data_IF_656466077533
#
_entry.id   IF_656466077533
#
_cell.length_a   1.000
_cell.length_b   1.000
_cell.length_c   1.000
_cell.angle_alpha   90.00
_cell.angle_beta   90.00
_cell.angle_gamma   90.00
#
_symmetry.space_group_name_H-M   'P 1'
#
loop_
_entity.id
_entity.type
_entity.pdbx_description
1 polymer ?
#
# COMPACT_ATOMS: atom_id res chain seq x y z
N UNK A 1 40.68 -44.88 13.35
CA UNK A 1 40.97 -43.40 13.06
C UNK A 1 41.36 -42.81 14.65
N UNK A 2 42.35 -42.45 14.98
CA UNK A 2 42.65 -42.16 16.14
C UNK A 2 42.24 -40.64 16.59
N UNK A 3 41.77 -40.44 17.76
CA UNK A 3 41.12 -39.36 18.54
C UNK A 3 42.10 -38.56 18.18
N UNK A 4 43.19 -38.00 18.79
CA UNK A 4 44.00 -37.13 18.34
C UNK A 4 44.22 -36.86 17.15
N UNK A 5 44.46 -37.46 16.17
CA UNK A 5 44.39 -37.33 14.60
C UNK A 5 43.15 -36.31 14.09
N UNK A 6 41.70 -36.84 15.12
CA UNK A 6 40.86 -35.73 14.50
C UNK A 6 41.26 -34.65 15.30
N UNK A 7 41.11 -34.61 16.64
CA UNK A 7 41.80 -33.26 17.16
C UNK A 7 42.47 -32.47 16.02
N UNK A 8 43.74 -32.64 16.16
CA UNK A 8 44.66 -32.28 15.38
C UNK A 8 43.97 -31.81 14.00
N UNK A 9 43.39 -32.73 13.37
CA UNK A 9 42.77 -31.83 11.97
C UNK A 9 41.68 -31.18 12.14
N UNK A 10 41.19 -31.00 13.03
CA UNK A 10 40.31 -29.95 13.62
C UNK A 10 40.47 -28.54 13.34
N UNK A 11 42.01 -28.75 14.40
CA UNK A 11 42.77 -27.60 14.80
C UNK A 11 43.28 -26.84 13.58
N UNK A 12 43.55 -27.95 12.88
CA UNK A 12 44.33 -27.38 10.75
C UNK A 12 43.50 -26.19 10.64
N UNK A 13 42.33 -27.22 10.58
CA UNK A 13 40.99 -26.79 9.69
C UNK A 13 40.39 -25.58 10.18
N UNK A 14 40.69 -25.13 11.33
CA UNK A 14 40.10 -24.01 11.86
C UNK A 14 41.28 -22.62 11.89
N UNK A 15 42.52 -23.24 11.79
CA UNK A 15 43.45 -22.25 11.38
C UNK A 15 43.82 -21.98 9.95
N UNK A 16 43.57 -22.42 8.65
CA UNK A 16 43.32 -22.06 7.53
C UNK A 16 42.05 -21.74 6.99
N UNK A 17 40.96 -21.75 7.90
CA UNK A 17 39.98 -20.93 7.88
C UNK A 17 39.95 -19.24 8.23
N UNK A 18 40.46 -19.56 9.10
CA UNK A 18 40.83 -18.12 9.70
C UNK A 18 41.86 -17.46 8.53
N UNK A 19 42.90 -18.13 8.17
CA UNK A 19 43.98 -17.12 7.37
C UNK A 19 43.04 -16.81 6.42
N UNK A 20 42.46 -17.83 5.45
CA UNK A 20 41.72 -17.60 4.38
C UNK A 20 40.66 -16.59 4.54
N UNK A 21 39.50 -16.22 5.67
CA UNK A 21 38.71 -15.71 5.81
C UNK A 21 39.81 -14.22 6.07
N UNK A 22 41.00 -13.97 6.84
CA UNK A 22 41.58 -12.82 6.69
C UNK A 22 41.96 -11.89 5.46
N UNK A 23 42.28 -13.13 4.59
CA UNK A 23 43.00 -12.85 3.51
C UNK A 23 41.84 -12.51 2.34
N UNK A 24 40.75 -12.92 2.14
CA UNK A 24 38.97 -12.66 1.65
C UNK A 24 38.71 -11.14 2.48
N UNK A 25 38.56 -10.73 3.36
CA UNK A 25 38.54 -9.59 4.31
C UNK A 25 39.57 -8.40 3.65
N UNK A 26 40.56 -8.98 3.11
CA UNK A 26 41.67 -7.78 2.53
C UNK A 26 41.68 -7.71 1.16
N UNK A 27 40.41 -8.44 0.82
CA UNK A 27 40.78 -8.19 -0.92
C UNK A 27 41.72 -8.73 -1.39
N UNK A 28 42.59 -9.43 -1.11
CA UNK A 28 43.72 -10.05 -1.40
C UNK A 28 43.84 -11.23 -2.24
N UNK A 29 43.50 -11.26 -3.29
CA UNK A 29 43.10 -11.94 -4.36
C UNK A 29 44.74 -13.01 -4.68
N UNK A 30 45.50 -12.53 -4.73
CA UNK A 30 47.29 -12.54 -4.87
C UNK A 30 47.31 -13.83 -3.65
N UNK A 31 47.41 -13.07 -2.52
CA UNK A 31 47.97 -13.88 -1.57
C UNK A 31 46.60 -14.74 -1.05
N UNK A 32 45.56 -15.04 -1.28
CA UNK A 32 44.82 -15.71 -1.32
C UNK A 32 45.20 -17.16 -2.27
N UNK A 33 45.61 -17.15 -3.39
CA UNK A 33 45.84 -17.69 -4.23
C UNK A 33 46.62 -18.96 -3.67
N UNK A 34 48.19 -17.59 -3.82
CA UNK A 34 48.81 -18.40 -3.37
C UNK A 34 49.41 -19.24 -2.68
N UNK A 35 48.30 -18.55 -1.04
CA UNK A 35 48.19 -19.54 0.09
C UNK A 35 47.02 -20.82 -0.61
N UNK A 36 46.91 -20.80 -0.81
CA UNK A 36 45.41 -22.09 -1.13
C UNK A 36 46.11 -23.02 -2.07
N UNK A 37 46.94 -22.90 -2.77
CA UNK A 37 47.60 -23.90 -3.93
C UNK A 37 48.86 -23.53 -3.05
N UNK A 38 49.93 -23.52 -2.12
CA UNK A 38 50.66 -23.98 -1.40
C UNK A 38 50.57 -24.92 -0.06
N UNK A 39 48.95 -25.01 0.27
CA UNK A 39 47.98 -25.61 1.21
C UNK A 39 47.71 -26.72 0.85
N UNK A 40 47.41 -26.74 -0.51
CA UNK A 40 46.79 -27.67 -1.09
C UNK A 40 44.82 -27.82 -0.84
N UNK A 41 44.37 -26.28 -0.17
CA UNK A 41 42.96 -25.83 0.18
C UNK A 41 42.44 -25.82 -1.14
N UNK A 42 41.27 -26.91 -0.49
CA UNK A 42 39.82 -26.66 -1.46
C UNK A 42 38.82 -25.98 -0.53
N UNK A 43 38.53 -24.88 -1.26
CA UNK A 43 37.80 -23.79 -0.86
C UNK A 43 35.97 -24.01 -0.46
N UNK A 44 35.85 -24.98 -0.97
CA UNK A 44 34.28 -25.85 -1.03
C UNK A 44 34.21 -26.32 0.11
N UNK A 45 35.02 -26.83 0.90
CA UNK A 45 35.18 -27.55 1.81
C UNK A 45 35.15 -26.93 3.22
N UNK A 46 35.38 -25.65 3.06
CA UNK A 46 34.62 -24.36 4.80
C UNK A 46 33.22 -24.53 4.25
N UNK A 47 32.51 -24.45 3.63
CA UNK A 47 31.36 -24.41 3.13
C UNK A 47 30.48 -25.54 4.00
N UNK A 48 29.79 -24.91 5.21
CA UNK A 48 29.00 -25.90 5.72
C UNK A 48 27.48 -25.88 6.37
N UNK A 49 26.64 -26.30 5.79
CA UNK A 49 25.68 -26.28 5.51
C UNK A 49 24.64 -25.73 6.54
N UNK A 50 23.74 -24.48 5.96
CA UNK A 50 23.11 -23.71 7.33
C UNK A 50 23.86 -23.21 8.64
N UNK A 51 25.60 -23.18 8.28
CA UNK A 51 25.93 -22.49 9.50
C UNK A 51 27.09 -21.50 8.91
N UNK A 52 27.59 -22.17 7.67
CA UNK A 52 28.57 -21.50 7.24
C UNK A 52 28.67 -21.13 5.29
N UNK A 53 28.75 -20.22 4.33
CA UNK A 53 29.12 -20.13 3.32
C UNK A 53 29.70 -19.21 2.87
N UNK A 54 31.03 -19.44 2.68
CA UNK A 54 31.85 -18.29 1.98
C UNK A 54 31.88 -17.05 1.15
N UNK A 55 31.34 -17.58 0.27
CA UNK A 55 30.14 -16.44 -0.75
C UNK A 55 29.39 -15.80 -0.11
N UNK A 56 28.31 -16.26 0.87
CA UNK A 56 27.49 -15.45 1.63
C UNK A 56 28.11 -14.40 2.78
N UNK A 57 29.49 -15.02 3.34
CA UNK A 57 30.32 -14.37 4.11
C UNK A 57 30.90 -13.47 3.05
N UNK A 58 31.54 -13.58 2.19
CA UNK A 58 32.36 -12.30 1.40
C UNK A 58 30.96 -11.55 0.75
N UNK A 59 29.78 -11.54 0.74
CA UNK A 59 28.61 -10.67 0.60
C UNK A 59 28.34 -9.63 1.58
N UNK A 60 28.54 -10.04 2.81
CA UNK A 60 28.05 -9.42 4.17
C UNK A 60 29.34 -8.73 4.36
N UNK A 61 30.63 -9.07 3.96
CA UNK A 61 31.77 -8.15 3.66
C UNK A 61 32.25 -7.42 2.79
N UNK A 62 30.91 -6.99 2.05
CA UNK A 62 31.60 -6.27 0.80
C UNK A 62 32.72 -6.03 -0.08
N UNK A 63 33.21 -7.61 -0.20
CA UNK A 63 34.18 -8.16 -1.02
C UNK A 63 33.69 -7.08 -2.56
N UNK A 64 35.19 -7.02 -3.36
CA UNK A 64 35.21 -6.55 -4.51
C UNK A 64 34.55 -7.66 -5.33
N UNK A 65 34.22 -7.44 -6.80
CA UNK A 65 33.30 -8.20 -7.57
C UNK A 65 34.65 -9.14 -8.18
N UNK A 66 36.16 -8.85 -7.70
CA UNK A 66 36.56 -9.84 -8.10
C UNK A 66 37.11 -11.29 -7.27
N UNK A 67 37.16 -10.98 -5.99
CA UNK A 67 37.26 -11.59 -5.01
C UNK A 67 35.64 -12.23 -4.57
N UNK A 68 34.49 -11.68 -5.22
CA UNK A 68 33.25 -12.23 -5.32
C UNK A 68 33.10 -13.76 -6.45
N UNK A 69 34.14 -13.35 -7.26
CA UNK A 69 33.40 -13.89 -8.70
C UNK A 69 34.89 -15.14 -8.62
N UNK A 70 35.93 -14.84 -7.72
CA UNK A 70 36.86 -15.69 -7.12
C UNK A 70 36.39 -16.41 -6.00
N UNK A 71 35.70 -16.26 -5.15
CA UNK A 71 35.07 -17.09 -4.45
C UNK A 71 34.37 -18.11 -4.83
N UNK A 72 33.28 -17.35 -6.27
CA UNK A 72 31.92 -18.19 -6.72
C UNK A 72 32.45 -19.23 -7.02
N UNK A 73 33.95 -19.26 -8.24
CA UNK A 73 34.49 -20.15 -9.27
C UNK A 73 35.08 -21.27 -8.31
N UNK A 74 35.90 -20.99 -7.57
CA UNK A 74 36.88 -21.95 -6.64
C UNK A 74 36.01 -22.61 -4.98
N UNK A 75 34.93 -22.43 -5.28
CA UNK A 75 33.74 -23.15 -4.28
C UNK A 75 32.98 -23.94 -4.98
N UNK A 76 33.10 -24.23 -6.73
CA UNK A 76 32.33 -25.05 -7.14
C UNK A 76 30.79 -24.56 -7.04
N UNK A 77 30.30 -23.73 -6.83
CA UNK A 77 29.22 -23.44 -6.99
C UNK A 77 27.94 -24.00 -7.94
N UNK A 78 27.10 -24.94 -7.98
CA UNK A 78 26.52 -24.87 -9.14
C UNK A 78 25.03 -24.26 -9.31
N UNK A 79 24.91 -23.15 -9.21
CA UNK A 79 23.95 -22.13 -8.79
C UNK A 79 24.24 -20.76 -8.25
N UNK A 80 23.84 -19.43 -8.96
CA UNK A 80 23.72 -18.62 -8.14
C UNK A 80 22.77 -18.01 -7.01
N UNK A 81 21.41 -18.95 -7.62
CA UNK A 81 20.21 -19.27 -6.94
C UNK A 81 20.18 -20.49 -5.81
N UNK A 82 20.37 -20.02 -4.82
CA UNK A 82 20.61 -20.74 -3.30
C UNK A 82 20.14 -20.46 -2.65
N UNK A 83 19.62 -20.49 -1.09
CA UNK A 83 19.51 -20.09 0.21
C UNK A 83 20.39 -20.66 0.68
N UNK A 84 20.67 -19.51 1.57
CA UNK A 84 21.61 -19.80 2.76
C UNK A 84 20.58 -19.67 4.29
N UNK A 85 20.63 -19.95 5.30
CA UNK A 85 20.06 -20.23 6.87
C UNK A 85 20.96 -19.07 7.37
N UNK A 86 20.41 -17.90 7.56
CA UNK A 86 21.30 -16.73 8.13
C UNK A 86 20.57 -16.85 10.01
N UNK A 87 19.63 -17.10 10.09
CA UNK A 87 18.92 -16.98 11.37
C UNK A 87 18.01 -18.34 11.44
N UNK A 88 17.53 -18.78 12.27
CA UNK A 88 17.01 -20.39 12.45
C UNK A 88 15.76 -20.43 11.70
N UNK A 89 15.03 -18.86 11.45
CA UNK A 89 13.58 -18.74 10.30
C UNK A 89 13.95 -18.32 8.98
N UNK A 90 15.20 -18.15 8.81
CA UNK A 90 15.46 -16.46 7.74
C UNK A 90 16.22 -16.93 6.67
N UNK A 91 16.17 -17.81 5.32
CA UNK A 91 16.78 -17.76 4.54
C UNK A 91 16.96 -16.59 2.96
N UNK A 92 18.07 -16.04 3.06
CA UNK A 92 18.72 -15.20 1.89
C UNK A 92 18.95 -16.23 0.88
N UNK A 93 19.39 -15.12 -0.20
CA UNK A 93 19.99 -15.16 -1.53
C UNK A 93 21.14 -14.44 -1.57
N UNK A 94 21.96 -15.01 -2.34
CA UNK A 94 23.25 -14.39 -2.55
C UNK A 94 22.39 -12.47 -3.01
N UNK A 95 21.66 -12.33 -4.19
CA UNK A 95 21.05 -11.53 -4.49
C UNK A 95 20.44 -10.53 -3.67
N UNK A 96 19.62 -11.31 -2.62
CA UNK A 96 18.94 -10.27 -1.56
C UNK A 96 19.91 -9.72 -0.46
N UNK A 97 21.06 -10.37 0.27
CA UNK A 97 22.07 -9.80 0.45
C UNK A 97 23.27 -8.96 0.19
N UNK A 98 23.18 -8.96 -1.36
CA UNK A 98 23.98 -7.86 -2.27
C UNK A 98 22.99 -6.73 -2.49
N UNK A 99 21.18 -5.94 -2.60
CA UNK A 99 20.49 -5.49 -2.18
C UNK A 99 20.24 -5.18 -0.90
N UNK A 100 20.28 -5.69 0.38
CA UNK A 100 20.10 -5.52 1.52
C UNK A 100 21.38 -4.80 1.93
N UNK A 101 22.45 -4.99 1.44
CA UNK A 101 23.70 -3.97 1.74
C UNK A 101 24.04 -2.89 0.88
N UNK A 102 22.98 -2.56 0.13
CA UNK A 102 22.87 -1.27 -1.53
C UNK A 102 24.27 -1.25 -2.17
N UNK A 103 24.90 -2.47 -2.22
CA UNK A 103 25.86 -2.96 -3.34
C UNK A 103 25.30 -3.30 -4.74
N UNK A 104 25.24 -2.24 -5.42
CA UNK A 104 24.15 -2.43 -6.84
C UNK A 104 25.36 -3.19 -7.78
N UNK A 105 26.49 -2.88 -7.65
CA UNK A 105 27.71 -3.53 -8.85
C UNK A 105 27.84 -5.21 -8.27
N UNK A 106 27.68 -5.56 -7.66
CA UNK A 106 27.34 -6.87 -6.81
C UNK A 106 26.22 -7.63 -7.06
N UNK A 107 25.12 -7.00 -6.79
CA UNK A 107 23.29 -7.26 -7.48
C UNK A 107 23.92 -7.67 -8.78
N UNK A 108 24.21 -6.68 -9.68
CA UNK A 108 24.46 -6.44 -10.99
C UNK A 108 25.18 -8.04 -11.31
N UNK A 109 26.43 -8.10 -10.97
CA UNK A 109 27.36 -9.11 -11.20
C UNK A 109 26.67 -10.26 -10.92
N UNK A 110 25.99 -10.40 -9.98
CA UNK A 110 25.07 -11.87 -9.34
C UNK A 110 23.62 -11.98 -10.52
N UNK A 111 23.17 -10.94 -11.16
CA UNK A 111 22.20 -10.88 -12.19
C UNK A 111 22.49 -11.48 -13.20
N UNK A 112 24.06 -11.04 -13.51
CA UNK A 112 24.33 -11.41 -14.97
C UNK A 112 24.89 -12.59 -14.95
N UNK A 113 25.35 -13.17 -13.89
CA UNK A 113 25.20 -14.68 -13.30
C UNK A 113 24.52 -15.85 -13.39
N UNK A 114 23.28 -15.39 -13.36
CA UNK A 114 21.62 -15.79 -13.82
C UNK A 114 21.14 -15.71 -11.90
N UNK A 115 21.68 -14.45 -11.62
CA UNK A 115 20.79 -14.62 -10.48
C UNK A 115 19.25 -13.91 -10.19
N UNK A 116 18.37 -14.97 -9.84
CA UNK A 116 16.67 -14.81 -10.48
C UNK A 116 16.59 -13.62 -9.09
N UNK A 117 15.93 -12.59 -9.82
CA UNK A 117 15.42 -11.39 -9.14
C UNK A 117 14.09 -11.58 -8.73
N UNK A 118 13.09 -12.79 -8.98
CA UNK A 118 11.88 -13.04 -8.95
C UNK A 118 11.83 -14.35 -7.86
N UNK A 119 13.56 -14.71 -7.73
CA UNK A 119 13.61 -15.95 -6.50
C UNK A 119 12.32 -16.04 -5.77
N UNK A 120 12.10 -17.31 -5.59
CA UNK A 120 10.29 -17.86 -4.92
C UNK A 120 10.65 -18.85 -4.34
N UNK A 121 11.57 -19.45 -3.97
CA UNK A 121 11.83 -20.85 -3.25
C UNK A 121 11.88 -20.29 -1.74
N UNK A 122 11.73 -19.14 -1.66
CA UNK A 122 11.68 -18.71 -0.38
C UNK A 122 10.30 -18.28 0.44
N UNK A 123 10.49 -17.97 1.83
CA UNK A 123 9.42 -17.57 2.24
C UNK A 123 8.62 -15.89 1.99
N UNK A 124 9.74 -14.93 1.59
CA UNK A 124 9.50 -13.68 0.75
C UNK A 124 10.25 -13.50 -0.21
N UNK A 125 9.28 -12.53 -1.18
CA UNK A 125 10.48 -12.26 -2.24
C UNK A 125 10.68 -11.18 -2.02
N UNK A 126 12.26 -10.62 -2.99
CA UNK A 126 13.03 -9.58 -2.45
C UNK A 126 12.61 -8.07 -1.81
N UNK A 127 11.36 -7.63 -2.55
CA UNK A 127 10.62 -6.73 -1.73
C UNK A 127 10.37 -6.93 -0.45
N UNK A 128 9.83 -7.90 -0.37
CA UNK A 128 8.97 -7.73 1.28
C UNK A 128 10.67 -8.22 1.94
N UNK A 129 11.06 -8.86 1.71
CA UNK A 129 12.56 -9.30 2.27
C UNK A 129 13.12 -7.45 2.49
N UNK A 130 13.18 -7.47 1.45
CA UNK A 130 13.95 -5.65 1.74
C UNK A 130 13.08 -4.90 2.82
N UNK A 131 11.77 -4.74 2.65
CA UNK A 131 10.38 -4.02 3.71
C UNK A 131 10.97 -4.69 5.03
N UNK A 132 10.96 -5.76 5.24
CA UNK A 132 11.09 -6.43 6.52
C UNK A 132 11.59 -6.31 7.57
N UNK A 133 13.55 -5.79 6.84
CA UNK A 133 14.54 -5.42 7.55
C UNK A 133 14.91 -4.24 7.44
N UNK A 134 13.85 -3.08 6.86
CA UNK A 134 13.82 -1.33 6.81
C UNK A 134 15.05 -1.46 5.88
N UNK A 135 15.47 -2.13 4.82
CA UNK A 135 16.41 -1.62 4.01
C UNK A 135 15.44 -1.41 2.67
N UNK A 136 14.63 -1.00 2.13
CA UNK A 136 13.92 -1.29 1.45
C UNK A 136 13.60 0.67 1.29
N UNK A 137 13.87 0.91 -0.03
CA UNK A 137 14.38 2.57 -0.29
C UNK A 137 13.91 2.07 -1.74
N UNK A 138 14.00 4.12 -2.57
CA UNK A 138 13.55 4.31 -3.24
C UNK A 138 14.49 4.01 -4.67
N UNK A 139 15.49 3.95 -4.56
CA UNK A 139 16.90 3.19 -5.50
C UNK A 139 16.42 2.40 -5.38
N UNK A 140 16.49 0.96 -4.17
CA UNK A 140 16.52 -0.58 -4.36
C UNK A 140 15.38 -0.68 -5.06
N UNK A 141 14.10 -0.27 -4.93
CA UNK A 141 12.56 -0.44 -5.78
C UNK A 141 13.33 -0.26 -7.20
N UNK A 142 14.01 1.17 -7.48
CA UNK A 142 14.38 1.23 -8.87
C UNK A 142 15.00 0.17 -9.79
N UNK A 143 15.82 -0.08 -8.94
CA UNK A 143 17.14 -0.83 -9.23
C UNK A 143 15.95 -2.63 -9.79
N UNK A 144 15.10 -2.83 -8.43
CA UNK A 144 14.53 -3.95 -8.69
C UNK A 144 14.06 -4.62 -9.65
N UNK A 145 12.78 -3.33 -10.28
CA UNK A 145 12.19 -2.96 -11.30
C UNK A 145 12.63 -2.63 -12.69
N UNK A 146 14.11 -2.41 -12.59
CA UNK A 146 14.73 -2.11 -14.22
C UNK A 146 15.40 -3.81 -14.38
N UNK A 147 15.45 -4.56 -13.24
CA UNK A 147 15.90 -5.71 -13.31
C UNK A 147 15.23 -7.06 -13.83
N UNK A 148 13.34 -6.28 -14.15
CA UNK A 148 12.67 -7.90 -14.42
C UNK A 148 11.98 -8.25 -13.21
N UNK A 149 12.09 -7.62 -12.50
CA UNK A 149 11.04 -8.00 -11.11
C UNK A 149 9.25 -7.94 -11.55
N UNK A 150 8.92 -8.88 -11.76
CA UNK A 150 7.73 -9.47 -11.99
C UNK A 150 6.57 -8.34 -11.21
N UNK A 151 5.82 -7.39 -11.43
CA UNK A 151 5.11 -6.59 -10.22
C UNK A 151 3.73 -7.36 -9.89
N UNK A 152 3.13 -8.30 -9.97
CA UNK A 152 2.57 -9.62 -10.09
C UNK A 152 2.64 -9.64 -8.45
N UNK A 153 4.06 -9.92 -8.19
CA UNK A 153 4.63 -10.13 -6.48
C UNK A 153 4.23 -9.41 -5.52
N UNK A 154 4.33 -7.65 -6.14
CA UNK A 154 3.71 -6.71 -5.19
C UNK A 154 2.20 -6.49 -4.42
N UNK A 155 1.43 -7.43 -4.84
CA UNK A 155 0.12 -7.66 -4.66
C UNK A 155 -0.06 -8.88 -3.64
N UNK A 156 0.91 -9.52 -3.78
CA UNK A 156 1.14 -10.89 -2.94
C UNK A 156 1.57 -10.57 -1.50
N UNK A 157 0.71 -11.14 -0.32
CA UNK A 157 1.37 -10.81 0.97
C UNK A 157 1.18 -9.06 1.43
N UNK A 158 0.39 -8.45 0.82
CA UNK A 158 -0.01 -7.30 1.22
C UNK A 158 0.99 -5.98 1.45
N UNK A 159 2.42 -6.50 0.29
CA UNK A 159 3.25 -5.80 0.49
C UNK A 159 3.00 -4.36 0.31
N UNK A 160 2.08 -3.67 -0.63
CA UNK A 160 2.05 -1.99 -0.16
C UNK A 160 1.54 -1.33 0.60
N UNK A 161 0.89 -2.45 1.47
CA UNK A 161 0.43 -2.16 2.68
C UNK A 161 1.71 -0.92 3.32
N UNK A 162 1.57 0.10 3.76
CA UNK A 162 2.53 0.67 4.95
C UNK A 162 3.46 1.51 3.80
N UNK A 163 3.89 1.33 2.36
CA UNK A 163 4.51 1.76 1.70
C UNK A 163 4.28 3.62 1.93
N UNK A 164 5.52 3.99 1.70
CA UNK A 164 5.81 5.73 2.06
C UNK A 164 5.40 6.19 0.24
N UNK A 165 4.23 6.98 0.07
CA UNK A 165 3.96 7.54 -0.79
C UNK A 165 5.07 7.42 -2.20
N UNK A 166 6.65 7.91 -1.76
CA UNK A 166 7.62 7.73 -2.85
C UNK A 166 7.83 6.74 -3.31
N UNK A 167 7.72 5.53 -2.71
CA UNK A 167 7.89 4.00 -2.84
C UNK A 167 6.83 3.59 -4.05
N UNK A 168 5.16 3.98 -3.82
CA UNK A 168 3.88 3.97 -4.70
C UNK A 168 4.01 5.08 -5.88
N UNK A 169 4.75 6.31 -5.83
CA UNK A 169 4.72 6.76 -7.06
C UNK A 169 5.91 6.16 -7.93
N UNK A 170 7.14 5.64 -7.53
CA UNK A 170 7.94 4.59 -8.27
C UNK A 170 6.90 3.67 -8.69
N UNK A 171 6.45 3.27 -7.88
CA UNK A 171 5.95 1.50 -8.99
C UNK A 171 5.17 2.13 -10.00
N UNK A 172 4.14 3.26 -9.84
CA UNK A 172 3.33 3.96 -10.53
C UNK A 172 3.64 4.68 -12.06
N UNK A 173 5.30 5.33 -11.67
CA UNK A 173 5.93 5.59 -12.79
C UNK A 173 6.42 4.90 -14.22
N UNK A 174 7.62 4.18 -13.22
CA UNK A 174 8.28 2.51 -13.67
C UNK A 174 7.66 1.68 -14.52
N UNK A 175 6.07 1.21 -13.33
CA UNK A 175 5.86 -0.36 -14.27
C UNK A 175 4.50 0.28 -15.35
N UNK A 176 3.87 1.65 -15.16
CA UNK A 176 2.57 1.55 -15.95
C UNK A 176 3.53 2.26 -17.86
N UNK A 177 4.09 3.29 -17.45
CA UNK A 177 4.87 3.62 -18.63
C UNK A 177 6.03 2.74 -18.58
N UNK A 178 6.05 1.60 -19.17
CA UNK A 178 7.35 1.11 -19.25
C UNK A 178 8.47 1.27 -20.71
N UNK A 179 9.59 0.95 -20.64
CA UNK A 179 10.44 1.38 -21.63
C UNK A 179 9.85 1.12 -22.88
N UNK A 180 9.43 -0.19 -23.22
CA UNK A 180 8.34 -0.80 -24.08
C UNK A 180 7.63 0.54 -24.58
N UNK A 181 6.83 0.85 -23.59
CA UNK A 181 5.50 1.60 -24.17
C UNK A 181 6.10 2.79 -24.83
N UNK A 182 7.43 3.83 -24.06
CA UNK A 182 8.02 4.75 -24.04
C UNK A 182 8.67 4.61 -25.52
N UNK A 183 8.63 3.54 -25.92
CA UNK A 183 9.69 3.22 -27.12
C UNK A 183 8.87 3.07 -28.12
N UNK A 184 7.24 2.73 -27.92
CA UNK A 184 6.52 2.32 -29.22
C UNK A 184 6.13 4.08 -29.38
N UNK A 185 5.87 5.02 -28.57
CA UNK A 185 5.71 6.54 -28.79
C UNK A 185 6.82 7.15 -29.14
N UNK A 186 7.73 7.03 -29.27
CA UNK A 186 9.17 7.46 -29.66
C UNK A 186 9.11 7.03 -31.35
N UNK A 187 8.77 5.99 -31.68
CA UNK A 187 8.61 5.28 -32.79
C UNK A 187 7.78 5.74 -33.45
N UNK A 188 6.82 6.23 -33.30
CA UNK A 188 5.07 7.00 -33.67
C UNK A 188 5.69 8.44 -34.18
N UNK A 189 6.77 9.57 -33.19
CA UNK A 189 7.02 10.24 -33.34
C UNK A 189 8.16 10.19 -34.28
N UNK A 190 9.20 9.29 -34.56
CA UNK A 190 10.10 9.26 -35.63
C UNK A 190 9.78 8.53 -36.94
N UNK A 191 9.28 7.80 -36.84
CA UNK A 191 8.09 7.41 -38.21
C UNK A 191 7.15 8.31 -38.73
N UNK A 192 6.79 9.37 -37.82
CA UNK A 192 5.56 10.86 -38.29
C UNK A 192 4.78 9.84 -38.87
N UNK A 193 4.09 8.95 -37.90
CA UNK A 193 2.91 8.21 -38.50
C UNK A 193 2.01 9.12 -37.89
N UNK A 194 0.82 9.16 -38.51
CA UNK A 194 -0.33 10.24 -38.19
C UNK A 194 -1.40 9.39 -37.26
N UNK A 195 -1.31 9.85 -36.10
CA UNK A 195 -2.51 9.50 -35.34
C UNK A 195 -3.48 10.31 -34.49
N UNK A 196 -4.58 9.92 -34.47
CA UNK A 196 -5.39 11.56 -33.73
C UNK A 196 -5.38 11.17 -32.66
N UNK A 197 -6.04 12.27 -31.61
CA UNK A 197 -5.76 12.65 -30.16
C UNK A 197 -6.72 11.46 -29.09
N UNK A 198 -7.62 10.95 -30.38
CA UNK A 198 -8.89 9.81 -29.39
C UNK A 198 -7.56 9.07 -29.52
N UNK A 199 -6.96 8.27 -30.82
CA UNK A 199 -6.20 7.28 -30.67
C UNK A 199 -4.74 7.03 -29.75
N UNK A 200 -4.33 8.23 -29.51
CA UNK A 200 -3.28 8.39 -28.84
C UNK A 200 -4.07 8.29 -26.85
N UNK A 201 -5.32 8.80 -26.61
CA UNK A 201 -5.69 8.67 -25.78
C UNK A 201 -6.38 6.82 -25.29
N UNK A 202 -6.45 6.27 -26.61
CA UNK A 202 -7.01 4.55 -26.33
C UNK A 202 -5.58 4.04 -25.84
N UNK A 203 -4.65 4.29 -26.57
CA UNK A 203 -3.24 3.69 -26.35
C UNK A 203 -2.50 4.23 -24.97
N UNK A 204 -2.72 5.20 -24.31
CA UNK A 204 -2.67 6.02 -23.12
C UNK A 204 -3.42 4.96 -21.65
N UNK A 205 -4.67 4.80 -22.17
CA UNK A 205 -5.86 4.00 -21.52
C UNK A 205 -5.34 2.64 -21.67
N UNK A 206 -5.28 1.96 -22.48
CA UNK A 206 -5.17 0.57 -22.68
C UNK A 206 -3.91 0.56 -21.59
N UNK A 207 -2.80 0.89 -21.85
CA UNK A 207 -1.60 1.01 -21.12
C UNK A 207 -1.38 0.84 -19.55
N UNK A 208 -2.17 2.20 -19.27
CA UNK A 208 -3.04 2.44 -17.52
C UNK A 208 -3.61 0.74 -17.17
N UNK A 209 -4.11 0.70 -17.90
CA UNK A 209 -5.31 -0.96 -18.00
C UNK A 209 -3.88 -1.88 -17.09
N UNK A 210 -3.02 -2.06 -17.79
CA UNK A 210 -1.86 -3.21 -17.67
C UNK A 210 -1.91 -3.87 -15.64
N UNK A 211 -2.13 -2.62 -15.24
CA UNK A 211 -1.55 -2.98 -13.74
C UNK A 211 -3.20 -2.49 -12.76
N UNK A 212 -2.93 -3.86 -12.38
CA UNK A 212 -4.58 -3.09 -11.27
C UNK A 212 -3.75 -2.85 -9.73
N UNK A 213 -3.96 -1.86 -9.44
CA UNK A 213 -4.23 -0.84 -8.40
C UNK A 213 -5.12 -1.77 -7.33
N UNK A 214 -4.88 -2.52 -6.59
CA UNK A 214 -4.92 -2.77 -5.19
C UNK A 214 -4.19 -2.22 -3.82
N UNK A 215 -5.14 -1.76 -3.12
CA UNK A 215 -4.06 -1.39 -1.75
C UNK A 215 -3.26 0.27 -2.02
N UNK A 216 -3.42 0.50 -2.90
CA UNK A 216 -2.26 1.98 -3.37
C UNK A 216 -2.87 3.07 -2.39
N UNK A 217 -4.26 3.08 -2.38
CA UNK A 217 -4.73 4.08 -1.53
C UNK A 217 -4.73 4.40 -0.40
N UNK A 218 -4.46 3.05 0.30
CA UNK A 218 -4.01 2.71 1.65
C UNK A 218 -4.07 4.24 2.72
N UNK A 219 -2.62 4.01 2.39
CA UNK A 219 -2.08 5.74 3.07
C UNK A 219 -2.44 6.49 2.63
N UNK A 220 -2.45 6.76 0.89
CA UNK A 220 -2.97 8.22 1.12
C UNK A 220 -4.36 8.48 1.70
N UNK A 221 -5.32 7.79 2.16
CA UNK A 221 -6.79 7.66 2.61
C UNK A 221 -6.61 7.95 4.05
N UNK A 222 -5.32 7.14 4.74
CA UNK A 222 -5.52 6.80 6.27
C UNK A 222 -4.42 8.28 6.67
N UNK A 223 -3.70 9.12 5.62
CA UNK A 223 -3.01 10.14 5.86
C UNK A 223 -4.11 11.40 5.72
N UNK A 224 -5.06 11.22 4.98
CA UNK A 224 -6.20 12.22 4.26
C UNK A 224 -5.60 13.11 3.35
N UNK A 225 -4.45 12.68 2.52
CA UNK A 225 -3.62 12.98 2.13
C UNK A 225 -4.39 13.57 -0.08
N UNK A 226 -5.13 14.73 -0.48
CA UNK A 226 -6.18 14.74 -1.27
C UNK A 226 -4.68 14.64 -2.41
N UNK A 227 -3.78 15.20 -2.17
CA UNK A 227 -2.58 15.11 -3.68
C UNK A 227 -2.05 14.15 -4.11
N UNK A 228 -1.65 12.95 -3.12
CA UNK A 228 -1.90 11.29 -3.20
C UNK A 228 -2.61 10.89 -3.67
N UNK A 229 -4.12 10.76 -3.10
CA UNK A 229 -5.19 10.28 -4.32
C UNK A 229 -5.15 10.72 -4.85
N UNK A 230 -5.02 12.01 -5.78
CA UNK A 230 -5.52 12.75 -6.88
C UNK A 230 -4.54 11.86 -8.05
N UNK A 231 -3.18 11.66 -7.74
CA UNK A 231 -2.14 10.90 -7.71
C UNK A 231 -2.14 9.71 -8.37
N UNK A 232 -2.48 8.85 -7.47
CA UNK A 232 -2.61 7.50 -7.76
C UNK A 232 -3.95 7.63 -8.59
N UNK A 233 -5.03 8.30 -8.49
CA UNK A 233 -6.45 8.14 -9.39
C UNK A 233 -6.09 8.39 -10.59
N UNK A 234 -4.84 9.23 -11.27
CA UNK A 234 -4.75 9.79 -12.19
C UNK A 234 -4.28 8.56 -13.21
N UNK A 235 -3.31 7.82 -12.51
CA UNK A 235 -3.21 6.72 -12.84
C UNK A 235 -3.96 5.26 -13.34
N UNK A 236 -5.19 5.24 -13.19
CA UNK A 236 -6.20 4.30 -12.94
C UNK A 236 -6.63 4.45 -14.61
N UNK A 237 -7.45 3.38 -15.12
CA UNK A 237 -8.22 3.19 -16.45
C UNK A 237 -9.61 3.63 -16.97
N UNK A 238 -9.35 5.00 -17.16
CA UNK A 238 -10.56 5.71 -17.33
C UNK A 238 -11.76 5.25 -17.63
N UNK A 239 -11.72 3.86 -18.94
CA UNK A 239 -12.68 3.51 -19.00
C UNK A 239 -13.60 2.88 -18.40
N UNK A 240 -12.95 2.51 -16.71
CA UNK A 240 -13.64 1.94 -15.59
C UNK A 240 -13.81 3.00 -14.51
N UNK A 241 -13.71 4.11 -14.83
CA UNK A 241 -13.84 5.02 -13.59
C UNK A 241 -14.92 5.19 -13.01
N UNK A 242 -16.49 4.37 -13.09
CA UNK A 242 -17.60 4.07 -12.18
C UNK A 242 -16.66 2.96 -10.95
N UNK A 243 -15.93 1.77 -11.65
CA UNK A 243 -15.57 0.69 -10.53
C UNK A 243 -14.57 1.07 -10.06
N UNK A 244 -13.42 2.33 -10.62
CA UNK A 244 -12.53 2.88 -9.62
C UNK A 244 -13.03 3.83 -9.19
N UNK A 245 -13.97 4.46 -8.86
CA UNK A 245 -14.19 5.28 -7.86
C UNK A 245 -15.04 4.19 -6.97
N UNK A 246 -15.95 2.92 -6.90
CA UNK A 246 -16.30 2.15 -5.84
C UNK A 246 -14.78 2.06 -5.13
N UNK A 247 -14.16 1.71 -6.12
CA UNK A 247 -12.89 0.67 -5.60
C UNK A 247 -12.14 1.67 -4.36
N UNK A 248 -11.77 3.12 -5.05
CA UNK A 248 -11.79 4.12 -4.04
C UNK A 248 -12.44 4.63 -2.68
N UNK A 249 -13.86 3.85 -2.84
CA UNK A 249 -14.69 4.16 -1.58
C UNK A 249 -14.81 3.20 -0.95
N UNK A 250 -15.02 1.78 -1.58
CA UNK A 250 -14.55 0.72 -0.92
C UNK A 250 -13.22 0.75 0.07
N UNK A 251 -12.37 1.41 -0.02
CA UNK A 251 -11.09 1.12 0.45
C UNK A 251 -11.10 2.24 1.62
N UNK A 252 -11.99 3.56 1.19
CA UNK A 252 -12.39 4.47 2.63
C UNK A 252 -13.16 3.75 3.70
N UNK A 253 -14.02 2.67 3.11
CA UNK A 253 -14.98 1.93 4.47
C UNK A 253 -13.84 1.15 4.79
N UNK A 254 -13.04 -0.22 4.75
CA UNK A 254 -12.37 -0.78 5.19
C UNK A 254 -11.31 -0.22 5.96
N UNK A 255 -11.20 1.14 5.97
CA UNK A 255 -10.21 2.21 6.55
C UNK A 255 -10.94 2.87 8.15
N UNK A 256 -12.33 3.04 7.57
CA UNK A 256 -12.98 3.33 8.55
C UNK A 256 -13.71 2.18 9.57
N UNK A 257 -12.70 2.09 10.66
CA UNK A 257 -12.98 0.99 11.80
C UNK A 257 -14.42 0.95 12.37
N UNK A 258 -14.99 2.07 12.26
CA UNK A 258 -16.38 2.09 13.02
C UNK A 258 -17.62 2.10 11.99
N UNK A 259 -17.34 2.14 10.80
CA UNK A 259 -18.52 1.67 9.67
C UNK A 259 -19.60 3.20 9.67
N UNK A 260 -18.87 4.39 10.43
CA UNK A 260 -19.25 5.63 10.56
C UNK A 260 -19.27 6.16 9.63
N UNK A 261 -18.77 5.85 8.18
CA UNK A 261 -18.36 6.15 6.57
C UNK A 261 -18.02 7.33 6.48
N UNK A 262 -16.95 8.11 8.16
CA UNK A 262 -16.40 9.47 7.88
C UNK A 262 -15.54 9.10 6.33
N UNK A 263 -14.61 8.79 6.26
CA UNK A 263 -13.68 8.67 5.39
C UNK A 263 -14.14 8.91 3.71
N UNK A 264 -15.20 8.26 3.94
CA UNK A 264 -15.92 8.04 2.59
C UNK A 264 -16.63 8.86 2.29
N UNK A 265 -17.80 9.61 3.45
CA UNK A 265 -18.29 11.19 3.35
C UNK A 265 -17.38 12.27 2.86
N UNK A 266 -16.20 12.01 3.83
CA UNK A 266 -15.46 13.11 3.31
C UNK A 266 -14.54 13.14 1.99
N UNK A 267 -14.42 12.19 1.35
CA UNK A 267 -14.05 11.90 0.18
C UNK A 267 -14.66 12.40 -0.76
N UNK A 268 -16.39 12.37 -0.78
CA UNK A 268 -17.39 12.73 -1.60
C UNK A 268 -17.61 14.26 -1.56
N UNK A 269 -17.47 14.67 -0.08
CA UNK A 269 -17.56 16.25 0.01
C UNK A 269 -16.59 17.26 -0.43
N UNK A 270 -15.22 16.32 -0.70
CA UNK A 270 -14.38 16.93 -1.18
C UNK A 270 -14.09 16.80 -2.80
N UNK A 271 -14.94 15.95 -4.12
CA UNK A 271 -14.87 15.70 -5.37
C UNK A 271 -15.97 17.24 -5.26
N UNK A 272 -17.25 16.85 -4.17
CA UNK A 272 -18.47 17.87 -4.33
C UNK A 272 -17.62 19.37 -4.56
N UNK A 273 -16.80 19.50 -3.58
CA UNK A 273 -16.55 21.52 -3.65
C UNK A 273 -15.20 21.40 -4.51
N UNK A 274 -14.69 20.40 -5.14
CA UNK A 274 -13.51 20.16 -6.51
C UNK A 274 -12.59 20.91 -5.77
N UNK A 275 -12.02 19.85 -4.44
CA UNK A 275 -10.95 20.09 -3.97
C UNK A 275 -10.01 18.55 -3.56
N UNK A 276 -11.35 17.91 -4.60
CA UNK A 276 -10.53 16.35 -5.30
C UNK A 276 -11.00 16.26 -6.36
N UNK A 277 -9.31 15.91 -6.72
CA UNK A 277 -10.00 15.99 -8.79
C UNK A 277 -9.85 14.78 -9.03
N UNK A 278 -10.97 14.17 -9.02
CA UNK A 278 -11.49 12.98 -9.77
C UNK A 278 -12.71 13.40 -10.27
N UNK A 279 -12.93 12.91 -11.66
CA UNK A 279 -13.94 13.16 -12.15
C UNK A 279 -15.55 12.04 -11.55
N UNK A 280 -16.64 13.04 -11.44
CA UNK A 280 -17.74 11.94 -10.58
C UNK A 280 -18.99 12.29 -11.32
N UNK A 281 -19.98 11.83 -12.18
CA UNK A 281 -21.03 12.58 -12.65
C UNK A 281 -21.99 13.13 -11.19
N UNK A 282 -22.50 14.32 -11.51
CA UNK A 282 -22.99 14.40 -10.18
C UNK A 282 -24.27 14.08 -9.64
N UNK A 283 -25.38 12.71 -10.77
CA UNK A 283 -26.20 11.95 -10.56
C UNK A 283 -25.77 10.77 -9.90
N UNK A 284 -24.38 10.05 -9.79
CA UNK A 284 -23.73 9.50 -9.09
C UNK A 284 -22.85 9.86 -7.86
N UNK A 285 -22.46 11.14 -7.93
CA UNK A 285 -22.03 11.58 -6.63
C UNK A 285 -23.39 11.98 -5.38
N UNK A 286 -24.26 12.22 -5.96
CA UNK A 286 -25.83 12.09 -5.36
C UNK A 286 -26.57 11.01 -4.46
N UNK A 287 -26.16 9.73 -5.35
CA UNK A 287 -26.59 8.45 -4.90
C UNK A 287 -25.87 8.02 -3.80
N UNK A 288 -24.40 8.36 -4.20
CA UNK A 288 -23.28 7.96 -3.20
C UNK A 288 -23.18 8.52 -1.57
N UNK A 289 -24.16 9.83 -1.61
CA UNK A 289 -23.98 10.69 -0.79
C UNK A 289 -25.63 9.97 0.25
N UNK A 290 -26.66 9.84 -0.58
CA UNK A 290 -27.73 9.19 -0.29
C UNK A 290 -27.81 7.56 -0.07
N UNK A 291 -27.11 6.67 -0.23
CA UNK A 291 -26.53 5.54 0.26
C UNK A 291 -26.20 5.67 1.36
N UNK A 292 -24.89 6.40 1.53
CA UNK A 292 -24.35 6.93 3.47
C UNK A 292 -25.93 7.48 4.39
N UNK A 293 -26.39 8.55 3.93
CA UNK A 293 -27.46 8.89 4.41
C UNK A 293 -28.90 7.29 4.95
N UNK A 294 -29.11 6.66 3.64
CA UNK A 294 -30.31 5.94 4.12
C UNK A 294 -29.82 4.66 5.04
N UNK A 295 -28.36 4.56 5.34
CA UNK A 295 -28.07 3.39 6.45
C UNK A 295 -27.85 4.23 7.73
N UNK A 296 -27.76 5.35 7.85
CA UNK A 296 -27.37 5.90 8.60
C UNK A 296 -29.53 6.57 9.15
N UNK A 297 -30.04 6.82 8.67
CA UNK A 297 -31.62 6.56 8.38
C UNK A 297 -32.39 5.35 9.21
N UNK A 298 -31.75 4.11 8.93
CA UNK A 298 -32.16 2.58 9.31
C UNK A 298 -31.55 2.66 10.84
N UNK A 299 -30.61 3.14 11.37
CA UNK A 299 -30.11 3.13 12.48
C UNK A 299 -30.77 3.75 13.45
N UNK A 300 -31.14 5.32 12.81
CA UNK A 300 -31.97 5.88 13.42
C UNK A 300 -33.48 5.64 13.96
N UNK A 301 -33.82 5.09 13.05
CA UNK A 301 -35.45 4.12 12.73
C UNK A 301 -35.32 3.10 14.02
N UNK A 302 -34.42 2.16 13.81
CA UNK A 302 -34.21 1.32 15.02
C UNK A 302 -34.04 1.97 16.39
N UNK A 303 -33.57 2.75 16.60
CA UNK A 303 -32.82 3.18 18.17
C UNK A 303 -34.68 3.84 18.50
N UNK A 304 -35.57 4.57 17.63
CA UNK A 304 -36.18 4.93 18.10
C UNK A 304 -37.47 4.12 18.40
N UNK A 305 -37.20 2.86 17.31
CA UNK A 305 -38.63 1.53 17.71
C UNK A 305 -37.95 0.98 18.60
N UNK A 306 -37.36 0.80 19.27
CA UNK A 306 -36.49 0.15 20.49
C UNK A 306 -36.22 1.01 21.76
N UNK A 307 -36.74 2.45 21.53
CA UNK A 307 -36.85 3.23 22.64
C UNK A 307 -35.62 3.34 22.86
N UNK A 308 -34.26 3.64 22.75
CA UNK A 308 -33.00 3.74 23.11
C UNK A 308 -32.82 4.84 22.73
N UNK A 309 -33.08 5.88 23.37
CA UNK A 309 -32.79 7.44 23.28
C UNK A 309 -31.18 8.08 23.29
N UNK A 310 -30.91 7.14 24.88
CA UNK A 310 -29.35 7.79 25.11
C UNK A 310 -28.67 7.22 23.86
N UNK A 311 -28.57 6.20 22.85
CA UNK A 311 -27.77 5.44 22.38
C UNK A 311 -28.18 6.35 20.84
N UNK A 312 -29.57 6.76 20.67
CA UNK A 312 -29.71 7.49 19.52
C UNK A 312 -29.14 8.81 19.75
N UNK A 313 -28.94 9.64 20.68
CA UNK A 313 -28.07 10.68 20.98
C UNK A 313 -26.58 10.87 20.71
N UNK A 314 -26.24 9.33 21.41
CA UNK A 314 -24.31 9.12 21.11
C UNK A 314 -24.46 9.23 19.96
N UNK A 315 -25.04 8.43 18.59
CA UNK A 315 -25.10 8.03 17.41
C UNK A 315 -25.16 9.41 16.73
N UNK A 316 -25.85 10.23 17.27
CA UNK A 316 -26.07 12.15 16.16
C UNK A 316 -24.45 12.57 16.74
N UNK A 317 -23.98 12.48 17.91
CA UNK A 317 -22.43 13.20 17.64
C UNK A 317 -21.67 12.59 17.40
N UNK A 318 -21.44 10.92 17.49
CA UNK A 318 -20.43 10.54 16.52
C UNK A 318 -20.63 10.82 14.72
N UNK A 319 -21.72 10.11 14.62
CA UNK A 319 -21.97 11.48 13.20
C UNK A 319 -22.33 12.31 12.53
N UNK A 320 -21.98 13.58 13.57
CA UNK A 320 -22.55 15.05 13.35
C UNK A 320 -21.79 15.51 12.06
N UNK A 321 -20.75 15.25 11.20
CA UNK A 321 -20.32 15.46 10.49
C UNK A 321 -21.31 14.93 9.02
N UNK A 322 -22.01 14.36 9.67
CA UNK A 322 -23.04 14.16 8.30
C UNK A 322 -24.51 14.91 8.16
N UNK A 323 -24.53 14.90 9.83
CA UNK A 323 -25.76 15.78 9.89
C UNK A 323 -26.07 16.96 9.70
N UNK A 324 -24.76 17.80 9.75
CA UNK A 324 -24.59 19.21 9.22
C UNK A 324 -24.69 19.54 8.22
N UNK A 325 -24.41 18.87 7.13
CA UNK A 325 -24.56 18.92 5.80
C UNK A 325 -25.51 18.03 5.02
N UNK A 326 -26.73 17.01 5.58
CA UNK A 326 -27.91 16.94 5.29
C UNK A 326 -28.48 17.38 4.61
N UNK A 327 -28.54 17.75 2.85
CA UNK A 327 -29.06 18.61 2.10
C UNK A 327 -29.96 18.29 1.59
N UNK A 328 -29.96 16.79 1.42
CA UNK A 328 -30.53 15.94 0.33
C UNK A 328 -31.32 14.40 0.94
N UNK A 329 -32.06 14.50 1.47
CA UNK A 329 -32.73 13.65 1.89
C UNK A 329 -34.63 13.81 2.45
N UNK A 330 -34.89 13.36 1.72
CA UNK A 330 -36.93 13.29 1.86
C UNK A 330 -37.18 12.97 3.39
N UNK A 331 -35.98 12.74 3.94
CA UNK A 331 -36.13 11.93 5.20
C UNK A 331 -36.24 13.03 6.21
N UNK A 332 -37.57 13.51 6.78
CA UNK A 332 -37.90 14.51 7.97
C UNK A 332 -37.51 13.86 9.28
N UNK A 333 -36.54 13.98 9.95
CA UNK A 333 -36.35 13.18 11.14
C UNK A 333 -37.74 13.76 12.32
N UNK A 334 -37.71 15.17 11.68
CA UNK A 334 -38.32 15.61 13.14
C UNK A 334 -39.87 15.65 12.72
N UNK A 335 -40.30 15.09 11.51
CA UNK A 335 -41.51 14.49 10.87
C UNK A 335 -41.71 13.52 11.36
N UNK A 336 -40.73 12.90 11.29
CA UNK A 336 -40.81 11.33 11.86
C UNK A 336 -40.97 10.89 13.24
N UNK A 337 -40.01 11.81 14.13
CA UNK A 337 -39.98 11.93 15.65
C UNK A 337 -41.38 12.00 16.22
N UNK A 338 -42.19 13.16 15.45
CA UNK A 338 -43.19 13.34 15.84
C UNK A 338 -44.00 12.32 15.98
N UNK A 339 -44.50 11.99 14.81
CA UNK A 339 -45.18 10.53 14.28
C UNK A 339 -45.26 8.95 15.54
N UNK A 340 -43.76 9.48 16.12
CA UNK A 340 -43.77 8.08 16.37
C UNK A 340 -42.84 8.60 18.21
N UNK A 341 -44.00 9.71 18.88
CA UNK A 341 -44.32 10.10 19.88
C UNK A 341 -42.63 10.70 20.93
N UNK A 342 -41.27 10.75 20.41
CA UNK A 342 -40.32 10.88 20.81
C UNK A 342 -40.53 11.79 22.19
N UNK A 343 -39.75 11.78 23.07
CA UNK A 343 -39.93 12.94 24.24
C UNK A 343 -39.27 13.90 23.72
N UNK A 344 -39.98 15.04 23.84
CA UNK A 344 -39.31 16.54 23.56
C UNK A 344 -38.20 17.13 23.81
N UNK A 345 -37.43 16.42 25.09
CA UNK A 345 -35.84 16.46 25.05
C UNK A 345 -35.15 16.02 24.42
N UNK A 346 -35.48 14.78 23.82
CA UNK A 346 -34.18 14.83 22.53
C UNK A 346 -34.88 15.19 20.74
N UNK A 347 -36.41 15.31 21.20
CA UNK A 347 -35.95 15.92 20.01
C UNK A 347 -35.42 17.53 20.03
N UNK A 348 -34.97 18.35 20.49
CA UNK A 348 -34.72 19.39 20.82
C UNK A 348 -33.06 19.42 21.16
N UNK A 349 -32.79 18.09 21.19
CA UNK A 349 -31.26 17.57 21.58
C UNK A 349 -30.96 17.61 19.88
N UNK A 350 -31.54 16.87 18.76
CA UNK A 350 -31.26 16.81 17.74
C UNK A 350 -31.54 17.71 16.94
N UNK A 351 -32.17 18.65 16.83
CA UNK A 351 -32.14 19.54 16.30
C UNK A 351 -30.63 20.81 16.28
N UNK A 352 -30.21 20.24 17.65
CA UNK A 352 -28.76 21.20 17.33
C UNK A 352 -27.38 20.27 16.19
N UNK A 353 -28.10 19.56 15.44
CA UNK A 353 -26.95 18.66 14.49
C UNK A 353 -27.62 18.62 12.75
N UNK A 354 -29.02 19.40 13.26
CA UNK A 354 -29.84 19.15 11.79
C UNK A 354 -29.86 20.60 10.85
N UNK A 355 -29.60 20.72 10.26
CA UNK A 355 -29.42 22.16 9.79
C UNK A 355 -31.35 22.65 9.20
N UNK A 356 -32.08 23.65 10.01
CA UNK A 356 -33.13 24.19 10.36
C UNK A 356 -33.55 25.04 9.35
N UNK A 357 -33.08 25.46 7.90
CA UNK A 357 -33.39 26.35 6.96
C UNK A 357 -34.42 25.35 6.22
N UNK A 358 -34.34 24.21 6.11
CA UNK A 358 -34.35 23.30 5.12
C UNK A 358 -36.54 23.34 5.66
N UNK A 359 -36.66 22.97 6.46
CA UNK A 359 -37.89 22.54 6.71
C UNK A 359 -39.03 22.97 7.63
N UNK A 360 -39.05 24.46 8.04
CA UNK A 360 -39.37 25.21 8.97
C UNK A 360 -41.17 25.15 8.61
N UNK A 361 -41.50 25.54 7.06
CA UNK A 361 -42.88 25.82 6.92
C UNK A 361 -43.63 24.52 7.68
N UNK A 362 -43.14 23.31 7.14
CA UNK A 362 -43.83 21.72 7.10
C UNK A 362 -44.21 21.49 8.35
N UNK A 363 -42.93 21.49 9.25
CA UNK A 363 -42.65 21.11 10.88
C UNK A 363 -43.71 21.94 11.75
N UNK A 364 -43.89 23.37 11.18
CA UNK A 364 -45.16 23.65 12.18
C UNK A 364 -46.41 23.75 11.52
N UNK A 365 -46.68 23.31 10.84
CA UNK A 365 -48.64 22.81 10.49
C UNK A 365 -48.46 21.09 10.63
N UNK A 366 -47.25 20.50 10.88
CA UNK A 366 -47.68 18.79 11.18
C UNK A 366 -47.79 19.01 13.03
N UNK A 367 -46.67 19.63 13.44
CA UNK A 367 -46.75 20.17 15.50
C UNK A 367 -48.37 20.83 15.24
N UNK A 368 -49.31 21.29 14.70
CA UNK A 368 -50.06 22.05 15.14
C UNK A 368 -51.49 21.29 14.85
N UNK A 369 -51.19 20.22 13.81
CA UNK A 369 -52.11 18.78 13.84
C UNK A 369 -52.20 18.14 14.92
N UNK A 370 -51.14 18.05 15.50
CA UNK A 370 -50.96 16.93 16.43
C UNK A 370 -51.14 17.98 18.00
N UNK A 371 -51.46 19.03 17.77
CA UNK A 371 -51.89 19.64 19.74
C UNK A 371 -50.81 19.76 20.07
N UNK A 372 -49.55 19.37 20.00
CA UNK A 372 -48.21 19.29 21.30
C UNK A 372 -47.76 21.07 21.22
N UNK A 373 -48.44 21.61 21.93
CA UNK A 373 -47.76 23.08 21.92
C UNK A 373 -46.61 23.14 22.76
N UNK A 374 -45.84 22.83 23.21
CA UNK A 374 -44.83 22.30 24.05
C UNK A 374 -43.67 22.23 22.99
N UNK A 375 -43.75 21.33 21.99
CA UNK A 375 -42.94 21.37 20.56
C UNK A 375 -42.78 22.37 19.51
N UNK A 376 -44.06 23.16 19.28
CA UNK A 376 -44.27 24.20 18.85
C UNK A 376 -43.72 25.31 19.13
N UNK A 377 -43.47 25.66 20.47
CA UNK A 377 -42.83 26.46 21.68
C UNK A 377 -41.27 25.94 21.10
N UNK A 378 -40.90 25.04 21.20
CA UNK A 378 -39.16 24.80 20.38
C UNK A 378 -38.72 24.35 19.10
N UNK A 379 -39.96 24.33 18.46
CA UNK A 379 -39.43 24.59 16.90
C UNK A 379 -39.68 26.03 16.95
N UNK A 380 -40.10 26.93 17.23
CA UNK A 380 -40.38 28.43 16.53
C UNK A 380 -39.26 28.85 17.39
N UNK A 381 -38.39 28.65 18.65
CA UNK A 381 -37.43 29.13 19.47
C UNK A 381 -36.17 28.45 18.03
N UNK A 382 -35.88 27.52 18.11
CA UNK A 382 -34.87 26.97 17.64
C UNK A 382 -34.66 27.80 16.24
N UNK A 383 -36.23 28.48 15.49
CA UNK A 383 -35.80 29.06 14.34
C UNK A 383 -35.37 30.49 14.86
N UNK A 384 -35.71 31.47 15.97
CA UNK A 384 -35.63 32.74 15.89
C UNK A 384 -33.95 32.99 16.54
N UNK A 385 -33.43 31.68 17.08
CA UNK A 385 -32.37 31.96 17.18
C UNK A 385 -30.71 31.25 16.05
N UNK A 386 -31.21 31.33 14.98
CA UNK A 386 -30.67 31.24 13.35
C UNK A 386 -30.51 32.36 12.60
N UNK A 387 -31.39 33.10 13.40
CA UNK A 387 -31.08 34.87 12.42
C UNK A 387 -29.71 35.23 12.45
#
# INVERSE_FOLDING_TARGET
MNKNNKIINIKLFSKHKRIVIGLIKKNDIENLTHYIIKNNIILENFNIKNKFDLLIYGIILNVSINMFNFIYNHCHYKTINYTHLVNKNESVTPLFLALYYSNYDLAKSIIEKGGDINYSKIKYNILYFLKIYKALDKHKLIFILSHGFNIKFINKNQLIYNFEFSLIKAILEFYIFDNYFILQLLSINKNKTPMSKKALYDLIQKEKGKFEIEDLYYNALNEQNCEQIEYIYSYEDTNNHNKNIQRLLQYADKIDASDNNYLKYKILSKIEKKKLNILMEKEHLYQEFNNIYYKKLKEIKNFIKNKTFTQLMIFFEENKFIFKDLRMVDYDFITFSILNNIPIKYIKEVLKYCPLYIFKKKWIKMTLSINNQSLLRILLKSFKDIK
#
